data_IF_566868106109
#
_entry.id   IF_566868106109
#
_cell.length_a   1.000
_cell.length_b   1.000
_cell.length_c   1.000
_cell.angle_alpha   90.00
_cell.angle_beta   90.00
_cell.angle_gamma   90.00
#
_symmetry.space_group_name_H-M   'P 1'
#
loop_
_entity.id
_entity.type
_entity.pdbx_description
1 polymer ?
#
# COMPACT_ATOMS: atom_id res chain seq x y z
N UNK A 1 15.78 15.58 -4.70
CA UNK A 1 14.95 14.74 -4.59
C UNK A 1 15.24 14.85 -3.35
N UNK A 2 16.43 14.45 -2.32
CA UNK A 2 16.18 14.98 -0.73
C UNK A 2 15.69 16.24 -0.05
N UNK A 3 15.49 17.57 -1.14
CA UNK A 3 14.87 18.60 -0.51
C UNK A 3 13.87 18.32 -0.33
N UNK A 4 12.75 17.72 -1.62
CA UNK A 4 11.62 17.44 -1.74
C UNK A 4 11.03 16.39 -0.65
N UNK A 5 11.71 15.79 -0.23
CA UNK A 5 11.46 14.41 0.58
C UNK A 5 11.64 14.94 2.08
N UNK A 6 12.90 16.26 2.42
CA UNK A 6 12.73 16.75 3.92
C UNK A 6 11.68 17.98 3.85
N UNK A 7 11.14 18.75 3.09
CA UNK A 7 10.83 19.79 2.94
C UNK A 7 9.15 19.79 2.76
N UNK A 8 8.71 18.60 2.13
CA UNK A 8 7.55 18.40 1.73
C UNK A 8 6.48 16.76 1.59
N UNK A 9 7.32 15.73 1.60
CA UNK A 9 6.89 14.60 1.95
C UNK A 9 6.83 13.78 3.33
N UNK A 10 7.82 14.29 3.90
CA UNK A 10 7.88 13.99 5.64
C UNK A 10 6.95 14.67 6.32
N UNK A 11 7.01 15.70 5.87
CA UNK A 11 6.03 17.02 7.08
C UNK A 11 4.63 16.70 6.73
N UNK A 12 4.42 16.21 5.19
CA UNK A 12 2.53 15.39 4.78
C UNK A 12 2.58 14.20 5.66
N UNK A 13 3.51 13.46 5.68
CA UNK A 13 3.33 12.45 6.51
C UNK A 13 3.04 12.26 8.06
N UNK A 14 3.79 13.41 8.33
CA UNK A 14 3.69 13.67 9.70
C UNK A 14 2.68 14.41 10.29
N UNK A 15 2.24 15.37 9.41
CA UNK A 15 0.62 15.73 9.49
C UNK A 15 -0.51 14.34 9.66
N UNK A 16 -0.08 13.75 8.62
CA UNK A 16 -1.37 12.77 8.98
C UNK A 16 -1.07 11.75 9.79
N UNK A 17 -0.14 11.61 10.70
CA UNK A 17 0.37 10.77 11.63
C UNK A 17 -0.17 11.48 12.94
N UNK A 18 -0.11 12.67 12.94
CA UNK A 18 -0.06 14.22 14.12
C UNK A 18 -1.86 14.29 14.14
N UNK A 19 -2.42 14.29 12.75
CA UNK A 19 -4.04 14.61 13.03
C UNK A 19 -4.89 13.76 12.96
N UNK A 20 -4.75 12.31 12.05
CA UNK A 20 -5.44 11.40 12.36
C UNK A 20 -5.51 10.17 12.94
N UNK A 21 -6.44 9.42 13.63
CA UNK A 21 -6.08 8.25 14.15
C UNK A 21 -5.95 6.95 13.27
N UNK A 22 -4.56 6.81 12.27
CA UNK A 22 -4.64 5.85 11.34
C UNK A 22 -4.06 4.13 12.02
N UNK A 23 -4.62 3.38 11.27
CA UNK A 23 -4.68 1.58 11.60
C UNK A 23 -3.39 1.43 10.28
N UNK A 24 -3.21 2.08 9.13
CA UNK A 24 -2.23 1.78 8.40
C UNK A 24 -2.20 3.28 7.19
N UNK A 25 -0.57 3.21 6.62
CA UNK A 25 -0.53 4.10 5.83
C UNK A 25 0.33 3.42 4.73
N UNK A 26 -0.91 3.89 3.58
CA UNK A 26 -0.32 2.84 1.93
C UNK A 26 0.66 4.10 1.36
N UNK A 27 1.49 3.69 1.49
CA UNK A 27 2.23 4.29 0.24
C UNK A 27 2.67 3.50 -1.09
N UNK A 28 2.62 4.61 -2.14
CA UNK A 28 2.46 4.08 -3.86
C UNK A 28 3.66 4.81 -4.49
N UNK A 29 4.52 3.74 -5.54
CA UNK A 29 5.26 3.88 -6.27
C UNK A 29 6.98 5.02 -5.92
N UNK A 30 7.84 4.24 -4.74
CA UNK A 30 9.18 4.78 -4.90
C UNK A 30 9.52 3.15 -5.44
N UNK A 31 10.15 3.27 -6.98
CA UNK A 31 10.52 2.20 -7.76
C UNK A 31 12.07 2.26 -6.82
N UNK A 32 12.82 3.46 -7.07
CA UNK A 32 14.12 3.83 -6.76
C UNK A 32 14.42 4.78 -5.61
N UNK A 33 14.26 4.28 -4.37
CA UNK A 33 14.16 5.43 -3.50
C UNK A 33 15.50 5.33 -2.78
N UNK A 34 16.48 5.79 -2.65
CA UNK A 34 17.38 5.24 -1.12
C UNK A 34 17.26 5.31 0.01
N UNK A 35 18.06 3.84 0.52
CA UNK A 35 17.23 3.39 1.60
C UNK A 35 17.18 4.48 3.05
N UNK A 36 18.12 5.48 3.12
CA UNK A 36 17.78 6.18 3.99
C UNK A 36 16.40 7.06 4.04
N UNK A 37 15.69 7.21 2.92
CA UNK A 37 14.61 7.88 2.88
C UNK A 37 13.68 6.68 3.24
N UNK A 38 13.44 5.85 2.94
CA UNK A 38 12.39 4.76 3.23
C UNK A 38 12.61 4.32 4.73
N UNK A 39 13.62 4.62 5.32
CA UNK A 39 13.96 4.30 6.96
C UNK A 39 13.14 5.79 7.51
N UNK A 40 13.34 6.74 7.08
CA UNK A 40 12.85 7.93 7.43
C UNK A 40 11.37 8.23 7.46
N UNK A 41 10.59 7.61 6.34
CA UNK A 41 9.22 7.59 6.39
C UNK A 41 8.81 6.50 7.65
N UNK A 42 9.70 5.58 7.26
CA UNK A 42 8.68 4.25 8.35
C UNK A 42 9.12 4.64 9.58
N UNK A 43 10.07 5.47 10.12
CA UNK A 43 10.59 6.18 11.55
C UNK A 43 9.66 7.06 11.87
N UNK A 44 9.58 8.34 10.90
CA UNK A 44 7.97 9.04 11.40
C UNK A 44 7.06 8.31 12.11
N UNK A 45 6.55 7.11 11.04
CA UNK A 45 5.36 6.82 11.41
C UNK A 45 5.63 6.25 12.44
N UNK A 46 6.54 5.18 12.77
CA UNK A 46 6.84 4.11 14.12
C UNK A 46 6.68 5.45 15.47
N UNK A 47 7.72 6.21 15.24
CA UNK A 47 7.74 6.65 16.46
C UNK A 47 6.62 7.52 16.93
N UNK A 48 5.47 8.11 15.88
CA UNK A 48 3.62 8.66 16.43
C UNK A 48 3.27 7.10 17.02
N UNK A 49 3.03 6.48 16.33
CA UNK A 49 2.37 5.27 17.00
C UNK A 49 2.95 3.62 15.99
N UNK A 50 3.79 2.54 17.30
CA UNK A 50 3.70 1.77 16.29
C UNK A 50 2.86 0.80 16.15
N UNK A 51 1.62 1.11 15.56
CA UNK A 51 0.66 -0.46 15.53
C UNK A 51 0.43 0.02 14.17
N UNK A 52 0.32 1.69 13.60
CA UNK A 52 0.42 1.61 12.70
C UNK A 52 1.34 0.90 11.19
N UNK A 53 0.39 0.13 10.66
CA UNK A 53 1.00 -0.58 9.86
C UNK A 53 1.51 0.13 8.34
N UNK A 54 2.55 -0.23 7.94
CA UNK A 54 3.39 0.32 6.51
C UNK A 54 3.16 -0.56 5.37
N UNK A 55 2.85 -0.46 4.26
CA UNK A 55 3.24 -1.74 2.78
C UNK A 55 4.48 -1.43 2.62
N UNK A 56 4.99 -2.80 2.14
CA UNK A 56 6.38 -2.60 1.62
C UNK A 56 6.15 -2.00 0.24
N UNK A 57 5.46 -0.87 -0.34
CA UNK A 57 5.58 -0.38 -1.16
C UNK A 57 6.44 1.31 -0.94
N UNK A 58 7.30 0.85 0.39
CA UNK A 58 8.04 2.02 0.97
C UNK A 58 9.40 1.75 0.46
N UNK A 59 9.35 0.43 -0.15
CA UNK A 59 10.77 0.14 -0.64
C UNK A 59 11.95 -0.68 0.21
N UNK A 60 12.99 -0.79 -0.28
CA UNK A 60 14.35 -1.16 0.82
C UNK A 60 13.92 -2.35 1.51
N UNK A 61 13.14 -3.08 1.60
CA UNK A 61 12.51 -4.08 2.38
C UNK A 61 11.68 -3.35 3.89
N UNK A 62 12.08 -2.01 3.94
CA UNK A 62 10.96 -1.66 4.98
C UNK A 62 9.18 -2.05 5.08
N UNK A 63 8.58 -2.01 5.92
CA UNK A 63 6.98 -1.95 6.11
C UNK A 63 6.52 -3.83 6.23
N UNK A 64 5.71 -3.83 7.07
CA UNK A 64 4.80 -4.78 7.64
C UNK A 64 4.16 -5.56 6.91
N UNK A 65 4.19 -5.48 5.64
CA UNK A 65 3.04 -5.87 5.12
C UNK A 65 3.57 -5.66 3.62
N UNK A 66 3.18 -7.14 2.60
CA UNK A 66 3.76 -7.05 1.13
C UNK A 66 2.16 -6.76 -0.02
N UNK A 67 3.04 -6.59 -0.81
CA UNK A 67 2.11 -6.21 -1.85
C UNK A 67 2.59 -6.75 -3.60
N UNK A 68 1.82 -8.13 -3.45
CA UNK A 68 2.19 -9.41 -4.45
C UNK A 68 2.57 -8.28 -5.62
N UNK A 69 1.61 -7.29 -6.53
CA UNK A 69 1.44 -6.56 -7.54
C UNK A 69 0.20 -6.09 -7.43
N UNK A 70 -0.02 -5.34 -8.68
CA UNK A 70 -1.60 -4.68 -9.00
C UNK A 70 -2.24 -5.37 -9.40
N UNK A 71 -3.72 -5.51 -8.98
CA UNK A 71 -4.18 -6.91 -9.42
C UNK A 71 -3.77 -8.48 -9.56
N UNK A 72 -3.11 -8.46 -8.21
CA UNK A 72 -2.19 -9.61 -8.65
C UNK A 72 -2.70 -10.51 -7.12
N UNK A 73 -3.25 -11.93 -7.64
CA UNK A 73 -3.62 -12.90 -6.69
C UNK A 73 -2.21 -13.90 -6.46
N UNK A 74 -1.35 -14.31 -5.04
CA UNK A 74 -0.53 -14.86 -5.57
C UNK A 74 -0.70 -16.60 -5.80
N UNK A 75 -0.01 -17.66 -6.43
CA UNK A 75 -0.59 -18.54 -6.77
C UNK A 75 -0.34 -19.58 -5.70
N UNK A 76 0.41 -19.18 -4.74
CA UNK A 76 0.75 -20.13 -3.28
C UNK A 76 0.59 -19.40 -2.86
N UNK A 77 -0.21 -20.19 -1.44
CA UNK A 77 -0.27 -19.86 -0.11
C UNK A 77 0.66 -18.58 0.52
N UNK A 78 0.55 -17.20 1.19
CA UNK A 78 1.86 -16.55 1.15
C UNK A 78 1.48 -16.74 2.89
N UNK A 79 2.42 -17.06 3.80
CA UNK A 79 2.34 -17.42 5.11
C UNK A 79 2.47 -15.71 5.71
N UNK A 80 3.12 -14.52 5.15
CA UNK A 80 3.75 -13.45 5.25
C UNK A 80 2.15 -12.87 5.46
N UNK A 81 1.93 -11.21 6.36
CA UNK A 81 0.79 -10.69 5.83
C UNK A 81 1.29 -9.68 4.53
N UNK A 82 0.22 -9.49 3.74
CA UNK A 82 -0.02 -9.53 2.53
C UNK A 82 -1.57 -8.56 1.68
N UNK A 83 -1.95 -8.05 1.04
CA UNK A 83 -2.65 -7.11 1.03
C UNK A 83 -3.07 -7.14 -0.57
N UNK A 84 -3.83 -7.51 -1.13
CA UNK A 84 -4.24 -7.12 -2.37
C UNK A 84 -4.95 -5.94 -3.04
N UNK A 85 -4.14 -5.24 -3.97
CA UNK A 85 -4.89 -3.83 -4.79
C UNK A 85 -5.50 -4.42 -5.89
N UNK A 86 -6.44 -4.02 -6.03
CA UNK A 86 -7.16 -4.46 -7.24
C UNK A 86 -8.41 -3.16 -7.79
N UNK A 87 -8.65 -3.08 -9.32
CA UNK A 87 -9.50 -2.11 -9.97
C UNK A 87 -10.99 -2.80 -9.99
N UNK A 88 -11.83 -2.25 -9.50
CA UNK A 88 -13.49 -2.94 -10.19
C UNK A 88 -13.62 -2.74 -11.61
N UNK A 89 -12.62 -1.89 -12.48
CA UNK A 89 -12.45 -1.63 -13.90
C UNK A 89 -11.12 -1.83 -14.31
N UNK A 90 -11.38 -0.82 -15.83
CA UNK A 90 -9.34 -1.04 -15.92
C UNK A 90 -8.76 0.40 -15.64
N UNK A 91 -9.21 1.37 -14.71
CA UNK A 91 -8.69 2.39 -14.47
C UNK A 91 -8.82 2.23 -13.29
N UNK A 92 -7.91 2.87 -12.68
CA UNK A 92 -7.25 3.44 -11.17
C UNK A 92 -8.16 4.52 -10.30
N UNK A 93 -8.52 5.50 -11.48
CA UNK A 93 -9.14 6.66 -10.72
C UNK A 93 -10.63 6.65 -12.08
N UNK A 94 -11.44 7.78 -11.35
CA UNK A 94 -12.39 7.54 -12.07
C UNK A 94 -12.48 8.02 -13.42
N UNK A 95 -12.91 7.10 -14.53
CA UNK A 95 -12.94 7.79 -15.85
C UNK A 95 -14.24 7.64 -16.68
N UNK A 96 -14.94 8.44 -17.20
CA UNK A 96 -16.48 9.09 -17.52
C UNK A 96 -16.14 7.65 -18.71
N UNK A 97 -15.39 7.10 -19.39
CA UNK A 97 -15.60 6.37 -20.78
C UNK A 97 -15.32 4.97 -20.41
N UNK A 98 -14.51 4.66 -18.88
CA UNK A 98 -14.34 3.20 -18.72
C UNK A 98 -15.49 2.82 -18.29
N UNK A 99 -16.41 2.20 -18.19
CA UNK A 99 -17.47 1.00 -18.41
C UNK A 99 -17.48 -0.25 -18.44
N UNK A 100 -16.00 -0.64 -18.27
CA UNK A 100 -15.53 -1.83 -18.62
C UNK A 100 -15.82 -2.43 -17.15
N UNK A 101 -16.78 -2.67 -16.27
CA UNK A 101 -16.84 -2.96 -14.82
C UNK A 101 -16.81 -4.69 -14.97
N UNK A 102 -16.01 -5.31 -14.14
CA UNK A 102 -15.52 -6.56 -14.02
C UNK A 102 -17.20 -6.96 -13.01
N UNK A 103 -17.05 -8.11 -13.55
CA UNK A 103 -18.49 -9.20 -13.66
C UNK A 103 -18.68 -9.24 -11.72
N UNK A 104 -19.73 -9.12 -10.99
CA UNK A 104 -19.66 -9.31 -9.55
C UNK A 104 -19.08 -10.73 -8.92
N UNK A 105 -19.76 -11.41 -9.62
CA UNK A 105 -18.77 -13.37 -9.66
C UNK A 105 -17.29 -12.86 -9.69
N UNK A 106 -16.63 -12.19 -10.30
CA UNK A 106 -14.90 -11.75 -10.22
C UNK A 106 -14.74 -11.38 -9.49
N UNK A 107 -15.35 -10.39 -8.64
CA UNK A 107 -15.03 -9.47 -7.37
C UNK A 107 -14.94 -10.71 -6.23
N UNK A 108 -16.35 -11.34 -6.28
CA UNK A 108 -16.52 -12.54 -5.24
C UNK A 108 -14.80 -13.68 -4.94
N UNK A 109 -15.02 -13.50 -6.63
CA UNK A 109 -13.76 -14.60 -6.75
C UNK A 109 -12.84 -13.73 -6.07
N UNK A 110 -11.88 -13.03 -6.22
CA UNK A 110 -10.87 -11.96 -5.89
C UNK A 110 -10.63 -11.97 -4.11
N UNK A 111 -11.95 -11.61 -3.53
CA UNK A 111 -12.10 -11.98 -2.05
C UNK A 111 -11.63 -13.40 -1.58
N UNK A 112 -12.38 -14.04 -2.26
CA UNK A 112 -12.37 -15.11 -1.71
C UNK A 112 -11.06 -16.16 -1.64
N UNK A 113 -10.36 -15.82 -2.75
CA UNK A 113 -9.43 -15.99 -3.07
C UNK A 113 -7.78 -15.61 -2.48
N UNK A 114 -7.85 -14.10 -1.73
CA UNK A 114 -7.24 -13.28 -0.91
C UNK A 114 -7.18 -14.30 0.46
N UNK A 115 -8.30 -14.22 0.70
CA UNK A 115 -8.86 -14.61 2.35
C UNK A 115 -8.08 -16.30 2.31
N UNK A 116 -8.21 -17.04 1.07
CA UNK A 116 -7.95 -18.47 1.43
C UNK A 116 -5.91 -18.61 1.11
N UNK A 117 -5.90 -17.51 0.52
CA UNK A 117 -4.30 -17.45 0.08
C UNK A 117 -3.27 -17.01 1.06
N UNK A 118 -4.30 -16.13 2.50
CA UNK A 118 -4.03 -15.73 3.52
C UNK A 118 -3.82 -14.36 3.74
N UNK A 119 -4.46 -13.44 2.95
CA UNK A 119 -4.19 -12.15 2.36
C UNK A 119 -5.44 -11.60 2.99
N UNK A 120 -5.20 -10.38 2.62
CA UNK A 120 -6.28 -8.87 2.91
C UNK A 120 -6.72 -8.63 1.37
#
# INVERSE_FOLDING_TARGET
FDDYIANKALPQVQELVDNYKLCEIWLDTPIYIPARHSFAFYQTIYDADPEILVNQRIGNHFGDFGIPGDNVIPDQINKDAWECVATTNNSWGYKSYDDDWKKPIEILYWLVANVRKGGN
#
